data_IF_923047724155
#
_entry.id   IF_923047724155
#
_cell.length_a   1.000
_cell.length_b   1.000
_cell.length_c   1.000
_cell.angle_alpha   90.00
_cell.angle_beta   90.00
_cell.angle_gamma   90.00
#
_symmetry.space_group_name_H-M   'P 1'
#
loop_
_entity.id
_entity.type
_entity.pdbx_description
1 polymer ?
#
# COMPACT_ATOMS: atom_id res chain seq x y z
N UNK A 1 -27.82 -1.82 27.13
CA UNK A 1 -27.81 -0.89 26.56
C UNK A 1 -26.53 -0.78 25.37
N UNK A 2 -25.23 -0.18 25.99
CA UNK A 2 -24.13 0.22 25.60
C UNK A 2 -23.87 -0.81 24.66
N UNK A 3 -23.30 -1.99 24.97
CA UNK A 3 -22.94 -3.11 24.15
C UNK A 3 -23.65 -2.93 22.73
N UNK A 4 -25.12 -3.19 22.66
CA UNK A 4 -26.25 -3.31 21.79
C UNK A 4 -25.84 -2.26 20.81
N UNK A 5 -25.92 -0.56 21.22
CA UNK A 5 -25.32 0.26 20.36
C UNK A 5 -23.88 0.50 19.92
N UNK A 6 -22.86 -0.26 21.01
CA UNK A 6 -21.53 -0.18 20.25
C UNK A 6 -21.37 -1.37 19.13
N UNK A 7 -22.32 -2.42 19.26
CA UNK A 7 -22.39 -3.38 17.85
C UNK A 7 -23.10 -2.67 16.50
N UNK A 8 -23.75 -2.05 16.77
CA UNK A 8 -24.58 -1.36 15.88
C UNK A 8 -23.96 -0.46 14.72
N UNK A 9 -23.47 0.57 15.92
CA UNK A 9 -22.21 1.08 15.27
C UNK A 9 -21.22 0.64 15.11
N UNK A 10 -19.97 -0.59 15.14
CA UNK A 10 -19.83 -1.55 14.42
C UNK A 10 -19.58 -1.84 12.91
N UNK A 11 -21.65 -2.46 13.29
CA UNK A 11 -21.74 -3.05 12.08
C UNK A 11 -21.84 -1.88 10.16
N UNK A 12 -22.59 -0.39 11.16
CA UNK A 12 -23.03 0.25 10.62
C UNK A 12 -21.07 0.86 10.17
N UNK A 13 -20.38 1.34 10.79
CA UNK A 13 -18.95 1.32 10.44
C UNK A 13 -18.18 0.45 9.55
N UNK A 14 -18.23 -0.93 9.74
CA UNK A 14 -17.88 -2.22 8.61
C UNK A 14 -18.44 -1.70 7.12
N UNK A 15 -20.01 -0.91 6.94
CA UNK A 15 -20.78 -1.10 5.82
C UNK A 15 -20.79 0.26 5.39
N UNK A 16 -20.01 1.15 6.24
CA UNK A 16 -19.58 2.78 5.93
C UNK A 16 -18.67 2.86 4.56
N UNK A 17 -19.56 4.04 3.44
CA UNK A 17 -17.97 3.95 2.79
C UNK A 17 -16.80 4.68 2.83
N UNK A 18 -16.79 5.14 4.49
CA UNK A 18 -15.76 5.33 5.00
C UNK A 18 -14.49 4.61 5.48
N UNK A 19 -15.32 3.17 6.03
CA UNK A 19 -14.23 2.45 6.57
C UNK A 19 -14.14 1.45 5.20
N UNK A 20 -15.28 1.41 4.36
CA UNK A 20 -14.44 0.91 3.27
C UNK A 20 -13.39 1.39 2.38
N UNK A 21 -13.41 2.71 2.44
CA UNK A 21 -12.42 3.23 1.96
C UNK A 21 -11.17 2.79 2.90
N UNK A 22 -10.79 2.90 4.14
CA UNK A 22 -10.03 2.64 4.80
C UNK A 22 -9.53 1.19 4.66
N UNK A 23 -10.19 0.41 4.43
CA UNK A 23 -9.80 -1.29 4.17
C UNK A 23 -9.53 -1.10 2.60
N UNK A 24 -9.44 -0.55 2.18
CA UNK A 24 -8.51 -0.26 0.76
C UNK A 24 -7.70 0.68 0.30
N UNK A 25 -7.84 1.60 1.07
CA UNK A 25 -6.13 2.33 1.24
C UNK A 25 -5.09 1.11 2.43
N UNK A 26 -5.56 0.11 3.07
CA UNK A 26 -4.68 -0.89 3.98
C UNK A 26 -3.94 -1.74 2.90
N UNK A 27 -5.69 -1.95 2.33
CA UNK A 27 -5.10 -3.48 0.96
C UNK A 27 -4.16 -2.66 -0.07
N UNK A 28 -4.31 -1.32 -0.39
CA UNK A 28 -2.96 -1.04 -1.61
C UNK A 28 -2.24 -0.79 -1.00
N UNK A 29 -1.85 -0.26 0.39
CA UNK A 29 -0.39 -0.38 1.18
C UNK A 29 0.66 -1.76 1.38
N UNK A 30 -0.76 -2.98 1.37
CA UNK A 30 -0.43 -3.94 1.25
C UNK A 30 0.12 -4.30 -0.13
N UNK A 31 -0.35 -4.41 -0.57
CA UNK A 31 -0.42 -4.73 -2.17
C UNK A 31 0.84 -4.65 -3.07
N UNK A 32 1.30 -2.73 -2.95
CA UNK A 32 2.40 -2.48 -2.94
C UNK A 32 3.66 -2.98 -2.36
N UNK A 33 3.68 -3.34 -1.22
CA UNK A 33 4.51 -3.91 -0.13
C UNK A 33 4.88 -5.15 -0.78
N UNK A 34 4.05 -5.91 -1.19
CA UNK A 34 4.58 -7.33 -1.82
C UNK A 34 5.38 -7.06 -3.28
N UNK A 35 4.28 -6.27 -3.82
CA UNK A 35 5.19 -5.72 -5.16
C UNK A 35 6.53 -5.45 -4.98
N UNK A 36 6.56 -4.28 -4.51
CA UNK A 36 8.34 -4.28 -4.05
C UNK A 36 8.85 -5.16 -3.44
N UNK A 37 8.35 -5.96 -2.80
CA UNK A 37 9.46 -7.13 -2.49
C UNK A 37 9.73 -8.26 -3.34
N UNK A 38 8.60 -8.51 -4.27
CA UNK A 38 8.51 -9.10 -5.15
C UNK A 38 9.82 -8.62 -6.38
N UNK A 39 9.79 -7.63 -6.72
CA UNK A 39 10.48 -6.56 -7.57
C UNK A 39 11.92 -6.78 -7.21
N UNK A 40 11.93 -6.36 -6.00
CA UNK A 40 13.30 -6.59 -5.54
C UNK A 40 13.77 -7.92 -5.70
N UNK A 41 12.98 -8.73 -5.44
CA UNK A 41 13.83 -10.40 -5.17
C UNK A 41 13.85 -10.88 -6.56
N UNK A 42 13.25 -9.89 -7.55
CA UNK A 42 13.27 -10.75 -9.03
C UNK A 42 14.77 -10.03 -9.64
N UNK A 43 14.69 -8.93 -9.08
CA UNK A 43 16.50 -8.21 -9.66
C UNK A 43 17.17 -8.99 -8.68
N UNK A 44 17.78 -9.57 -7.55
CA UNK A 44 18.72 -10.13 -6.86
C UNK A 44 18.89 -8.69 -5.87
N UNK A 45 18.57 -8.20 -5.46
CA UNK A 45 18.90 -7.28 -4.60
C UNK A 45 18.55 -7.33 -3.12
N UNK A 46 19.49 -7.32 -2.54
CA UNK A 46 19.24 -7.21 -0.94
C UNK A 46 18.24 -6.30 -0.13
N UNK A 47 17.37 -6.63 0.97
CA UNK A 47 16.82 -5.08 1.51
C UNK A 47 18.08 -3.74 1.59
N UNK A 48 19.39 -4.53 2.25
CA UNK A 48 20.09 -3.50 1.98
C UNK A 48 20.47 -2.69 0.69
N UNK A 49 20.47 -3.06 -0.37
CA UNK A 49 21.18 -2.81 -1.80
C UNK A 49 20.04 -1.95 -2.42
N UNK A 50 18.82 -2.47 -1.97
CA UNK A 50 17.86 -1.21 -2.32
C UNK A 50 17.37 -0.31 -1.07
N UNK A 51 18.23 0.12 -0.39
CA UNK A 51 17.81 0.80 0.61
C UNK A 51 19.13 1.79 0.39
N UNK A 52 20.12 1.45 -0.30
CA UNK A 52 21.26 1.97 -0.46
C UNK A 52 21.25 3.06 -2.13
N UNK A 53 20.33 2.18 -3.14
CA UNK A 53 19.56 2.92 -4.30
C UNK A 53 18.53 3.51 -3.77
N UNK A 54 18.00 3.87 -3.04
CA UNK A 54 16.71 4.83 -2.30
C UNK A 54 17.59 5.69 -1.57
N UNK A 55 18.67 5.70 -1.03
CA UNK A 55 19.44 6.94 -0.57
C UNK A 55 18.83 6.62 0.79
N UNK A 56 18.24 5.60 1.83
CA UNK A 56 17.72 5.58 2.89
C UNK A 56 18.18 4.08 3.61
N UNK A 57 17.77 3.90 4.93
CA UNK A 57 18.01 2.47 5.43
C UNK A 57 17.14 1.52 5.41
N UNK A 58 18.04 -0.06 5.61
CA UNK A 58 17.78 -0.91 5.68
C UNK A 58 16.10 -1.52 6.30
N UNK A 59 16.11 -0.47 7.54
CA UNK A 59 14.89 -0.69 8.57
C UNK A 59 13.77 0.13 7.72
N UNK A 60 14.04 1.17 6.86
CA UNK A 60 12.65 1.79 6.10
C UNK A 60 12.35 0.75 5.05
N UNK A 61 13.73 0.09 4.30
CA UNK A 61 13.10 -0.10 3.12
C UNK A 61 12.44 -1.61 3.82
N UNK A 62 12.80 -2.40 4.76
CA UNK A 62 11.67 -3.40 5.75
C UNK A 62 10.55 -2.78 6.05
N UNK A 63 10.41 -1.92 6.43
CA UNK A 63 8.65 -1.45 7.07
C UNK A 63 8.49 -1.04 5.61
N UNK A 64 8.89 -0.37 4.33
CA UNK A 64 7.99 -0.34 3.76
C UNK A 64 7.52 -1.72 3.04
N UNK A 65 8.37 -3.31 3.02
CA UNK A 65 8.34 -3.92 2.36
C UNK A 65 6.85 -4.93 3.70
N UNK A 66 6.83 -4.60 4.66
CA UNK A 66 6.33 -5.22 5.47
C UNK A 66 4.68 -4.72 5.56
N UNK A 67 4.78 -3.32 4.46
CA UNK A 67 2.93 -2.51 4.49
C UNK A 67 2.68 -1.85 5.62
N UNK A 68 3.90 -1.53 6.62
CA UNK A 68 3.84 -0.76 7.36
C UNK A 68 3.81 0.49 7.76
N UNK A 69 3.74 1.21 6.48
CA UNK A 69 3.99 2.70 5.98
C UNK A 69 3.18 2.84 4.46
N UNK A 70 2.77 4.31 4.18
CA UNK A 70 2.08 3.99 3.14
C UNK A 70 3.21 5.04 2.34
N UNK A 71 3.74 4.77 1.65
CA UNK A 71 5.21 5.35 0.73
C UNK A 71 4.04 6.78 -0.30
N UNK A 72 5.23 7.85 -0.03
CA UNK A 72 4.38 8.69 -0.82
C UNK A 72 4.83 8.68 -2.33
N UNK A 73 4.38 9.40 -3.41
CA UNK A 73 4.33 9.58 -4.72
C UNK A 73 5.91 9.39 -5.12
N UNK A 74 6.70 10.37 -4.32
CA UNK A 74 8.28 10.82 -4.53
C UNK A 74 8.97 9.47 -4.18
N UNK A 75 8.70 8.58 -3.18
CA UNK A 75 9.24 7.59 -2.98
C UNK A 75 9.35 6.60 -3.39
N UNK A 76 7.47 6.11 -3.90
CA UNK A 76 7.37 5.15 -5.27
C UNK A 76 8.55 5.32 -6.42
N UNK A 77 8.08 6.41 -6.68
CA UNK A 77 9.16 7.16 -7.89
C UNK A 77 10.76 6.59 -7.57
N UNK A 78 11.30 6.58 -6.73
CA UNK A 78 12.68 6.17 -6.09
C UNK A 78 12.58 5.08 -6.11
N UNK A 79 11.45 4.31 -5.93
CA UNK A 79 11.60 2.33 -6.10
C UNK A 79 11.52 2.24 -7.33
N UNK A 80 10.74 2.84 -8.32
CA UNK A 80 10.25 2.41 -9.55
C UNK A 80 11.73 2.37 -10.37
N UNK A 81 12.42 3.33 -10.48
CA UNK A 81 13.76 3.90 -10.84
C UNK A 81 14.74 2.84 -10.43
N UNK A 82 14.76 2.60 -8.55
CA UNK A 82 15.88 1.52 -8.64
C UNK A 82 15.54 0.46 -9.07
N UNK A 83 14.44 0.03 -9.20
CA UNK A 83 14.05 -1.60 -9.49
C UNK A 83 13.75 -1.56 -11.36
N UNK A 84 14.19 -0.25 -11.65
CA UNK A 84 14.11 -0.77 -13.12
C UNK A 84 12.47 -0.98 -13.55
N UNK A 85 11.35 -0.55 -13.00
CA UNK A 85 10.26 -0.36 -13.59
C UNK A 85 9.55 0.55 -13.39
N UNK A 86 8.27 0.72 -14.35
CA UNK A 86 7.41 1.95 -14.52
C UNK A 86 6.67 1.89 -13.55
N UNK A 87 6.31 3.13 -13.07
CA UNK A 87 5.17 3.36 -11.67
C UNK A 87 4.17 3.93 -12.78
N UNK A 88 2.59 3.10 -12.59
CA UNK A 88 1.73 3.65 -12.91
C UNK A 88 0.50 3.70 -12.06
N UNK A 89 0.15 5.48 -11.97
CA UNK A 89 -1.17 5.51 -11.00
C UNK A 89 -2.20 6.22 -11.53
N UNK A 90 -3.41 5.87 -11.54
CA UNK A 90 -4.42 6.02 -12.04
C UNK A 90 -5.60 6.42 -11.22
N UNK A 91 -6.35 6.51 -11.57
CA UNK A 91 -8.16 6.77 -10.66
C UNK A 91 -8.82 5.68 -11.64
N UNK A 92 -10.11 4.89 -10.80
CA UNK A 92 -10.96 4.69 -12.21
C UNK A 92 -12.58 4.71 -11.42
N UNK A 93 -13.28 5.51 -12.84
CA UNK A 93 -14.51 5.56 -12.20
C UNK A 93 -15.31 4.84 -11.53
N UNK A 94 -16.00 4.66 -10.32
CA UNK A 94 -16.55 4.42 -9.42
C UNK A 94 -17.96 4.01 -10.51
N UNK A 95 -19.03 4.40 -10.97
CA UNK A 95 -19.33 4.41 -12.01
C UNK A 95 -19.02 3.21 -12.92
N UNK A 96 -17.97 3.49 -13.75
CA UNK A 96 -17.86 2.30 -14.23
C UNK A 96 -17.17 1.05 -14.14
N UNK A 97 -16.52 1.01 -12.48
CA UNK A 97 -16.81 -0.36 -12.11
C UNK A 97 -17.95 -1.00 -11.55
N UNK A 98 -18.83 -0.59 -11.33
CA UNK A 98 -20.18 -0.79 -10.86
C UNK A 98 -20.90 -1.28 -11.71
N UNK A 99 -20.64 -0.90 -13.69
CA UNK A 99 -21.14 -1.00 -14.62
C UNK A 99 -20.43 -2.20 -15.24
N UNK A 100 -19.54 -2.36 -14.83
CA UNK A 100 -18.37 -3.31 -15.72
C UNK A 100 -18.47 -4.97 -14.35
#
# INVERSE_FOLDING_TARGET
MTRKASDEVKRERADSPTRRRGYERAGRTIRLAMEIHELREKRGLSQRELAERLGTTQSAVARLEAGNVSPSLPTLDKVAEALAVELVVSFVDLDDRIAG
#
